data_IF_505245283594
#
_entry.id   IF_505245283594
#
_cell.length_a   1.000
_cell.length_b   1.000
_cell.length_c   1.000
_cell.angle_alpha   90.00
_cell.angle_beta   90.00
_cell.angle_gamma   90.00
#
_symmetry.space_group_name_H-M   'P 1'
#
loop_
_entity.id
_entity.type
_entity.pdbx_description
1 polymer ?
#
# COMPACT_ATOMS: atom_id res chain seq x y z
N UNK A 1 -3.50 -6.08 15.48
CA UNK A 1 -3.40 -4.80 15.58
C UNK A 1 -4.58 -5.17 14.77
N UNK A 2 -5.95 -4.19 15.24
CA UNK A 2 -7.70 -4.74 14.60
C UNK A 2 -7.21 -3.77 13.65
N UNK A 3 -7.96 -3.89 12.21
CA UNK A 3 -8.01 -3.46 11.05
C UNK A 3 -9.30 -2.83 11.20
N UNK A 4 -9.65 -1.63 10.32
CA UNK A 4 -10.96 -0.79 10.45
C UNK A 4 -11.24 -1.57 9.11
N UNK A 5 -13.00 -1.79 9.39
CA UNK A 5 -13.43 -2.85 8.24
C UNK A 5 -13.55 -2.41 6.95
N UNK A 6 -13.40 -1.54 6.20
CA UNK A 6 -13.06 -1.24 5.24
C UNK A 6 -11.46 -1.31 4.71
N UNK A 7 -10.78 -1.06 5.38
CA UNK A 7 -8.96 -1.59 5.32
C UNK A 7 -9.24 -2.97 4.86
N UNK A 8 -9.60 -4.18 5.84
CA UNK A 8 -10.25 -5.32 5.63
C UNK A 8 -10.55 -5.76 4.63
N UNK A 9 -12.06 -5.09 4.15
CA UNK A 9 -12.39 -6.02 3.23
C UNK A 9 -11.65 -5.20 1.63
N UNK A 10 -11.04 -3.81 1.68
CA UNK A 10 -10.25 -3.98 0.64
C UNK A 10 -9.31 -4.83 0.42
N UNK A 11 -8.37 -5.62 1.49
CA UNK A 11 -7.25 -6.12 1.18
C UNK A 11 -7.36 -7.00 1.11
N UNK A 12 -8.77 -8.05 1.51
CA UNK A 12 -9.73 -9.16 0.85
C UNK A 12 -9.71 -9.14 -0.41
N UNK A 13 -10.58 -7.84 -0.97
CA UNK A 13 -10.71 -8.07 -2.42
C UNK A 13 -9.24 -7.92 -3.30
N UNK A 14 -8.47 -7.07 -3.11
CA UNK A 14 -7.40 -6.78 -3.73
C UNK A 14 -6.93 -8.85 -3.47
N UNK A 15 -6.70 -9.66 -2.70
CA UNK A 15 -6.30 -10.87 -2.50
C UNK A 15 -6.96 -11.49 -3.90
N UNK A 16 -8.80 -11.74 -3.24
CA UNK A 16 -9.48 -12.28 -4.21
C UNK A 16 -9.51 -12.10 -5.81
N UNK A 17 -9.23 -10.99 -5.90
CA UNK A 17 -8.90 -10.46 -7.89
C UNK A 17 -7.21 -10.58 -7.90
N UNK A 18 -6.92 -11.18 -7.14
CA UNK A 18 -5.13 -11.45 -7.50
C UNK A 18 -4.49 -10.06 -8.35
N UNK A 19 -4.87 -9.12 -7.21
CA UNK A 19 -3.95 -7.55 -7.72
C UNK A 19 -2.30 -7.77 -7.04
N UNK A 20 -1.47 -7.38 -7.99
CA UNK A 20 -0.23 -7.47 -7.44
C UNK A 20 0.12 -6.02 -6.76
N UNK A 21 0.14 -5.94 -5.32
CA UNK A 21 0.06 -4.81 -4.47
C UNK A 21 0.79 -4.98 -3.50
N UNK A 22 1.22 -4.06 -2.63
CA UNK A 22 2.20 -3.79 -1.62
C UNK A 22 1.66 -2.75 -0.63
N UNK A 23 1.55 -2.89 0.75
CA UNK A 23 1.38 -2.03 1.58
C UNK A 23 2.27 -1.30 2.22
N UNK A 24 2.73 -0.02 1.64
CA UNK A 24 3.31 1.09 2.43
C UNK A 24 2.94 2.31 3.33
N UNK A 25 3.93 3.32 3.39
CA UNK A 25 3.55 4.18 3.86
C UNK A 25 3.69 3.89 5.31
N UNK A 26 3.08 4.74 6.49
CA UNK A 26 2.93 4.64 7.95
C UNK A 26 1.91 2.98 8.32
N UNK A 27 1.50 2.32 7.61
CA UNK A 27 1.12 1.31 8.19
C UNK A 27 2.06 0.03 7.89
N UNK A 28 3.27 0.38 6.82
CA UNK A 28 4.12 -0.51 7.00
C UNK A 28 5.28 -0.39 8.09
N UNK A 29 5.67 0.80 8.46
CA UNK A 29 6.01 1.37 9.60
C UNK A 29 5.33 0.61 10.42
N UNK A 30 4.44 0.58 11.16
CA UNK A 30 3.42 -0.27 11.85
C UNK A 30 4.33 -1.59 12.18
N UNK A 31 3.65 -2.20 11.10
CA UNK A 31 4.45 -3.88 11.14
C UNK A 31 5.89 -3.58 11.27
N UNK A 32 6.75 -2.94 11.19
CA UNK A 32 7.90 -2.91 11.66
C UNK A 32 7.95 -2.48 13.41
N UNK A 33 7.22 -2.38 13.48
CA UNK A 33 7.43 -2.14 15.30
C UNK A 33 6.92 -0.89 15.97
N UNK A 34 6.97 0.25 14.60
CA UNK A 34 7.00 1.34 15.21
C UNK A 34 5.58 2.38 14.90
N UNK A 35 4.48 2.05 15.11
CA UNK A 35 3.11 2.27 14.86
C UNK A 35 2.99 4.14 15.31
N UNK A 36 2.61 4.82 14.29
CA UNK A 36 2.69 5.63 13.74
C UNK A 36 1.01 6.35 13.97
N UNK A 37 0.37 7.35 14.32
CA UNK A 37 -1.17 7.35 13.71
C UNK A 37 -0.85 8.18 12.49
N UNK A 38 -2.11 7.23 12.01
CA UNK A 38 -2.45 7.89 10.43
C UNK A 38 -3.70 8.03 10.12
N UNK A 39 -3.86 8.42 9.00
CA UNK A 39 -5.47 8.56 8.47
C UNK A 39 -6.06 8.15 7.30
N UNK A 40 -4.72 6.88 6.46
CA UNK A 40 -4.65 6.55 5.27
C UNK A 40 -4.13 5.03 5.42
N UNK A 41 -4.30 4.31 4.41
CA UNK A 41 -3.53 3.04 4.07
C UNK A 41 -2.99 3.47 2.76
N UNK A 42 -1.79 3.24 2.32
CA UNK A 42 -1.65 3.34 1.24
C UNK A 42 -1.06 2.08 0.72
N UNK A 43 -1.46 1.75 -0.49
CA UNK A 43 -1.28 0.42 -1.43
C UNK A 43 -0.56 0.76 -3.03
N UNK A 44 0.35 0.05 -2.97
CA UNK A 44 1.24 0.41 -3.74
C UNK A 44 1.09 -0.79 -5.24
N UNK A 45 0.35 -0.41 -6.29
CA UNK A 45 0.28 -1.29 -7.08
C UNK A 45 1.05 -1.22 -8.45
N UNK A 46 1.35 -2.70 -8.88
CA UNK A 46 1.90 -2.58 -9.90
C UNK A 46 1.61 -2.17 -11.91
N UNK A 47 1.73 -1.51 -12.08
CA UNK A 47 1.82 -0.74 -13.60
C UNK A 47 2.05 -2.00 -14.80
N UNK A 48 0.53 -2.26 -14.91
CA UNK A 48 0.16 -3.23 -16.18
C UNK A 48 -0.88 -3.52 -16.27
N UNK A 49 -1.23 -3.72 -17.64
CA UNK A 49 -2.93 -3.68 -18.37
C UNK A 49 -3.57 -5.01 -17.18
N UNK A 50 -2.93 -5.78 -17.48
CA UNK A 50 -3.90 -7.14 -16.30
C UNK A 50 -3.96 -6.70 -14.80
N UNK A 51 -3.31 -5.99 -14.59
CA UNK A 51 -3.24 -5.13 -13.15
C UNK A 51 -3.73 -4.15 -12.73
N UNK A 52 -4.17 -3.10 -13.52
CA UNK A 52 -5.02 -2.08 -13.43
C UNK A 52 -6.74 -2.96 -13.58
N UNK A 53 -6.61 -3.67 -14.72
CA UNK A 53 -8.01 -4.62 -14.87
C UNK A 53 -8.81 -5.26 -13.26
N UNK A 54 -7.35 -5.86 -13.18
CA UNK A 54 -7.89 -6.55 -11.47
C UNK A 54 -8.41 -5.36 -10.46
N UNK A 55 -7.64 -4.27 -10.49
CA UNK A 55 -7.55 -2.92 -9.53
C UNK A 55 -9.29 -2.51 -9.84
N UNK A 56 -9.72 -2.05 -11.77
CA UNK A 56 -10.55 -1.81 -11.56
C UNK A 56 -11.62 -2.51 -11.22
N UNK A 57 -11.81 -3.64 -11.14
CA UNK A 57 -12.58 -5.17 -10.62
C UNK A 57 -12.71 -4.65 -9.08
N UNK A 58 -11.47 -4.53 -8.52
CA UNK A 58 -11.39 -4.51 -7.19
C UNK A 58 -12.63 -3.25 -6.42
N UNK A 59 -12.24 -2.00 -7.50
CA UNK A 59 -12.88 -0.82 -7.03
C UNK A 59 -14.58 -0.94 -7.22
N UNK A 60 -14.46 -1.93 -8.50
CA UNK A 60 -16.04 -2.25 -8.80
C UNK A 60 -16.73 -3.13 -7.26
N UNK A 61 -16.40 -3.75 -7.35
CA UNK A 61 -16.68 -5.25 -5.88
C UNK A 61 -16.43 -4.54 -4.62
N UNK A 62 -15.64 -3.48 -4.60
CA UNK A 62 -15.47 -3.06 -2.89
C UNK A 62 -16.78 -1.70 -2.81
N UNK A 63 -17.33 -1.02 -3.78
CA UNK A 63 -18.80 -0.56 -3.87
C UNK A 63 -18.58 0.63 -4.24
N UNK A 64 -17.38 1.23 -5.18
CA UNK A 64 -16.89 2.69 -5.75
C UNK A 64 -16.58 3.16 -6.72
N UNK A 65 -17.04 1.95 -7.30
CA UNK A 65 -16.98 2.17 -9.35
C UNK A 65 -17.31 3.18 -9.33
N UNK A 66 -19.01 3.46 -9.13
CA UNK A 66 -19.27 4.99 -9.02
C UNK A 66 -18.87 6.19 -9.21
N UNK A 67 -17.33 5.91 -8.44
CA UNK A 67 -16.25 7.43 -8.88
C UNK A 67 -15.69 7.60 -10.20
N UNK A 68 -15.90 6.21 -11.25
CA UNK A 68 -15.37 6.66 -12.43
C UNK A 68 -14.21 6.09 -12.82
N UNK A 69 -13.45 5.65 -11.78
CA UNK A 69 -11.94 5.03 -12.11
C UNK A 69 -11.82 4.36 -13.05
N UNK A 70 -10.74 4.15 -13.98
CA UNK A 70 -10.48 3.09 -14.86
C UNK A 70 -9.70 2.54 -14.88
N UNK A 71 -9.22 1.35 -15.65
CA UNK A 71 -8.20 0.95 -15.86
C UNK A 71 -7.10 1.78 -16.10
N UNK A 72 -7.40 2.84 -17.25
CA UNK A 72 -6.23 3.70 -17.26
C UNK A 72 -5.77 4.17 -16.30
N UNK A 73 -6.39 4.93 -15.10
CA UNK A 73 -5.64 5.71 -14.01
C UNK A 73 -4.96 4.64 -13.24
N UNK A 74 -4.45 3.89 -13.20
CA UNK A 74 -3.70 3.10 -12.74
C UNK A 74 -2.26 2.49 -14.06
N UNK A 75 -2.47 2.78 -14.84
CA UNK A 75 -1.43 3.00 -15.99
C UNK A 75 -0.41 3.99 -15.94
N UNK A 76 -0.96 5.13 -15.87
CA UNK A 76 0.40 5.91 -15.41
C UNK A 76 0.99 6.16 -14.36
N UNK A 77 2.42 6.13 -14.18
CA UNK A 77 3.71 6.31 -13.37
C UNK A 77 2.92 7.52 -12.48
N UNK A 78 3.54 7.70 -11.26
CA UNK A 78 3.46 8.63 -10.41
C UNK A 78 2.03 8.99 -10.19
N UNK A 79 0.67 8.30 -10.42
CA UNK A 79 -0.36 8.61 -9.74
C UNK A 79 -1.02 8.25 -8.78
N UNK A 80 -1.81 8.68 -7.99
CA UNK A 80 -2.23 8.97 -6.75
C UNK A 80 -4.07 8.74 -6.94
N UNK A 81 -4.40 7.74 -6.64
CA UNK A 81 -6.12 7.54 -6.17
C UNK A 81 -6.14 7.65 -4.94
N UNK A 82 -7.48 8.58 -4.40
CA UNK A 82 -7.89 8.73 -3.34
C UNK A 82 -9.11 8.53 -3.27
N UNK A 83 -9.43 7.24 -2.24
CA UNK A 83 -10.82 7.17 -1.76
C UNK A 83 -10.85 7.36 -0.47
N UNK A 84 -12.21 8.29 -0.23
CA UNK A 84 -12.64 8.21 1.35
C UNK A 84 -11.58 9.39 1.71
N UNK A 85 -11.95 9.61 3.21
CA UNK A 85 -10.95 11.38 3.79
C UNK A 85 -10.40 10.26 5.31
N UNK A 86 -9.40 10.82 5.80
CA UNK A 86 -9.35 10.38 7.46
C UNK A 86 -10.49 10.72 7.86
N UNK A 87 -10.10 9.65 9.11
CA UNK A 87 -8.96 8.84 9.06
C UNK A 87 -8.90 7.58 8.72
N UNK A 88 -10.13 7.43 7.98
CA UNK A 88 -10.30 6.27 6.97
C UNK A 88 -10.13 6.14 5.38
N UNK A 89 -8.65 6.69 4.74
CA UNK A 89 -8.03 7.23 3.65
C UNK A 89 -7.56 5.78 2.95
N UNK A 90 -7.77 5.63 1.94
CA UNK A 90 -7.14 4.31 1.10
C UNK A 90 -6.42 5.71 0.06
N UNK A 91 -4.98 5.51 -0.35
CA UNK A 91 -4.51 5.71 -0.95
C UNK A 91 -4.30 4.53 -1.90
N UNK A 92 -4.00 4.76 -3.24
CA UNK A 92 -3.66 4.02 -4.54
C UNK A 92 -2.64 4.40 -5.54
N UNK A 93 -1.10 4.12 -4.81
CA UNK A 93 -0.16 4.31 -5.53
C UNK A 93 0.54 3.28 -6.57
N UNK A 94 0.51 4.52 -7.97
CA UNK A 94 1.69 3.40 -8.48
C UNK A 94 3.21 3.79 -9.05
N UNK A 95 3.73 4.37 -7.97
CA UNK A 95 4.89 4.36 -7.64
C UNK A 95 5.45 4.89 -6.08
N UNK A 96 6.41 4.76 -6.03
CA UNK A 96 6.88 5.22 -4.93
C UNK A 96 8.41 5.67 -5.17
N UNK A 97 9.30 6.32 -4.39
CA UNK A 97 10.45 6.88 -4.77
C UNK A 97 11.87 5.74 -4.20
N UNK A 98 12.53 6.16 -5.07
CA UNK A 98 13.76 4.58 -4.93
C UNK A 98 14.15 3.37 -5.05
N UNK A 99 12.39 2.73 -5.31
CA UNK A 99 12.54 1.17 -5.47
C UNK A 99 11.51 1.25 -6.51
N UNK A 100 12.07 -0.35 -7.31
CA UNK A 100 11.14 -0.89 -8.37
C UNK A 100 9.92 -1.62 -7.70
N UNK A 101 9.49 -1.75 -8.29
CA UNK A 101 8.10 -2.65 -8.26
C UNK A 101 8.38 -4.14 -8.28
N UNK A 102 9.22 -4.90 -8.96
CA UNK A 102 9.10 -5.82 -9.66
C UNK A 102 10.36 -6.54 -8.82
N UNK A 103 11.13 -5.87 -8.12
CA UNK A 103 12.25 -6.15 -7.43
C UNK A 103 11.23 -6.24 -5.82
N UNK A 104 10.86 -5.07 -5.50
CA UNK A 104 10.25 -5.30 -4.21
C UNK A 104 9.22 -6.35 -4.18
N UNK A 105 8.32 -7.12 -5.14
CA UNK A 105 7.11 -7.59 -5.19
C UNK A 105 8.11 -8.89 -4.81
N UNK A 106 9.03 -9.41 -5.07
CA UNK A 106 9.63 -10.45 -4.71
C UNK A 106 10.27 -10.72 -3.50
N UNK A 107 10.54 -9.24 -2.85
CA UNK A 107 11.12 -9.44 -1.33
C UNK A 107 9.88 -9.08 -0.34
N UNK A 108 8.66 -9.01 -0.86
CA UNK A 108 7.66 -8.90 -0.12
C UNK A 108 7.64 -9.38 1.17
N UNK A 109 7.28 -8.63 2.40
CA UNK A 109 6.83 -9.56 3.61
C UNK A 109 5.38 -10.02 3.29
N UNK A 110 5.15 -10.97 3.90
CA UNK A 110 3.96 -11.50 4.13
C UNK A 110 3.76 -11.58 5.49
N UNK A 111 2.05 -11.29 5.69
CA UNK A 111 1.66 -11.73 7.39
C UNK A 111 0.18 -11.89 6.96
N UNK A 112 -0.33 -12.67 8.21
CA UNK A 112 -1.99 -12.89 8.04
C UNK A 112 -2.14 -11.71 9.43
N UNK A 113 -3.10 -10.85 8.51
CA UNK A 113 -3.64 -9.84 9.56
C UNK A 113 -5.20 -9.76 9.83
N UNK A 114 -6.09 -10.51 11.26
CA UNK A 114 -7.00 -10.04 10.88
C UNK A 114 -7.84 -11.37 9.73
N UNK A 115 -7.14 -12.32 9.76
CA UNK A 115 -7.21 -13.46 9.08
C UNK A 115 -7.06 -13.67 7.42
N UNK A 116 -6.90 -12.22 7.11
CA UNK A 116 -6.30 -11.54 5.47
C UNK A 116 -4.83 -11.65 5.37
N UNK A 117 -4.68 -12.45 4.39
CA UNK A 117 -3.25 -12.35 3.66
C UNK A 117 -2.41 -11.10 3.55
N UNK A 118 -1.66 -10.36 3.62
CA UNK A 118 -1.60 -9.07 3.50
C UNK A 118 0.02 -8.76 3.54
N UNK A 119 0.24 -8.56 2.07
CA UNK A 119 1.80 -8.09 1.65
C UNK A 119 2.21 -6.60 1.78
N UNK A 120 3.34 -6.62 2.35
CA UNK A 120 4.40 -5.19 3.06
C UNK A 120 5.37 -5.36 1.87
N UNK A 121 5.70 -3.98 1.51
CA UNK A 121 7.25 -3.51 1.64
C UNK A 121 8.39 -3.67 2.55
N UNK A 122 9.10 -4.68 1.73
CA UNK A 122 10.31 -5.63 2.91
C UNK A 122 10.84 -4.44 3.61
N UNK A 123 11.84 -4.74 4.74
CA UNK A 123 12.33 -3.33 5.83
C UNK A 123 13.13 -2.93 4.70
N UNK A 124 13.87 -3.32 3.84
CA UNK A 124 15.34 -3.18 3.26
C UNK A 124 14.95 -2.18 2.13
N UNK A 125 13.33 -2.63 1.93
CA UNK A 125 13.05 -1.45 0.76
C UNK A 125 12.34 -0.43 0.80
N UNK A 126 11.49 -0.55 2.21
CA UNK A 126 11.28 0.66 2.91
C UNK A 126 12.08 1.11 3.53
N UNK A 127 13.54 1.20 3.80
CA UNK A 127 13.90 2.21 4.76
C UNK A 127 15.02 2.77 3.16
N UNK A 128 15.22 2.08 1.93
CA UNK A 128 15.36 2.68 0.66
C UNK A 128 14.02 3.91 0.47
N UNK A 129 13.23 3.32 -0.26
CA UNK A 129 11.59 4.40 -0.29
C UNK A 129 12.25 5.80 0.89
N UNK A 130 11.89 5.34 1.96
CA UNK A 130 12.47 6.22 3.33
C UNK A 130 13.24 7.47 2.89
N UNK A 131 14.72 6.99 2.79
CA UNK A 131 15.87 7.38 1.97
C UNK A 131 15.84 8.68 1.24
N UNK A 132 15.09 7.98 0.20
CA UNK A 132 14.64 8.63 -1.35
C UNK A 132 13.54 9.74 -1.42
N UNK A 133 12.79 9.37 -0.62
CA UNK A 133 11.72 10.44 -0.18
C UNK A 133 12.34 11.64 0.56
N UNK A 134 13.10 11.69 1.35
CA UNK A 134 13.67 12.52 2.47
C UNK A 134 12.69 13.07 2.52
N UNK A 135 11.68 13.45 3.66
CA UNK A 135 11.09 14.03 4.47
C UNK A 135 11.62 14.07 5.92
N UNK A 136 11.44 14.59 6.23
CA UNK A 136 11.93 14.91 7.81
C UNK A 136 11.46 13.64 8.50
N UNK A 137 10.27 13.70 8.10
CA UNK A 137 9.57 12.44 8.61
C UNK A 137 9.88 11.00 8.54
N UNK A 138 10.23 10.84 7.36
CA UNK A 138 10.92 9.29 6.72
C UNK A 138 12.14 9.19 7.43
N UNK A 139 12.89 10.30 7.84
CA UNK A 139 14.42 9.80 9.03
C UNK A 139 13.72 9.32 10.28
N UNK A 140 12.82 9.90 10.68
CA UNK A 140 12.64 9.55 11.99
C UNK A 140 11.60 8.23 12.37
N UNK A 141 11.12 7.89 10.97
CA UNK A 141 10.66 6.30 10.88
C UNK A 141 11.34 5.52 10.93
N UNK A 142 12.56 5.92 9.61
CA UNK A 142 13.75 5.05 9.91
C UNK A 142 14.24 4.57 11.18
N UNK A 143 14.87 5.84 11.60
CA UNK A 143 15.27 5.83 13.02
C UNK A 143 14.75 4.69 14.06
N UNK A 144 13.60 4.73 14.34
CA UNK A 144 12.93 4.26 15.20
C UNK A 144 12.77 2.65 15.28
N UNK A 145 12.68 2.09 13.74
CA UNK A 145 12.73 0.95 13.32
C UNK A 145 14.20 -0.36 13.42
N UNK A 146 15.42 0.89 13.11
CA UNK A 146 17.10 0.46 13.51
C UNK A 146 17.37 0.50 14.85
N UNK A 147 16.81 1.19 15.65
CA UNK A 147 17.15 1.24 16.90
C UNK A 147 16.60 -0.04 17.98
N UNK A 148 15.41 -0.39 17.45
CA UNK A 148 14.89 -1.65 18.06
C UNK A 148 15.95 -3.19 17.32
N UNK A 149 16.46 -3.27 18.86
CA UNK A 149 17.30 -4.71 18.61
C UNK A 149 16.51 -5.98 19.30
#
# INVERSE_FOLDING_TARGET
MVLHQDYKELLKLLNENKVEYLVVGAFALGFYGSPRNTGDIDIWIKISKENAQRMEKTLIDFGVGSLGHSEKDFLEESSVIQIGVPPVRIDILTSISGVDFLEAYKNKEKIVLDGEEVFYLSKSDFIKNKKASGRLKDLADIEAITERK
#
